data_IF_460428994775
#
_entry.id   IF_460428994775
#
_cell.length_a   1.000
_cell.length_b   1.000
_cell.length_c   1.000
_cell.angle_alpha   90.00
_cell.angle_beta   90.00
_cell.angle_gamma   90.00
#
_symmetry.space_group_name_H-M   'P 1'
#
loop_
_entity.id
_entity.type
_entity.pdbx_description
1 polymer ?
#
# COMPACT_ATOMS: atom_id res chain seq x y z
N UNK A 1 -16.51 23.55 -22.47
CA UNK A 1 -16.06 24.04 -21.58
C UNK A 1 -14.63 23.06 -20.84
N UNK A 2 -13.60 23.28 -21.26
CA UNK A 2 -12.51 22.57 -20.79
C UNK A 2 -12.17 22.99 -19.12
N UNK A 3 -12.67 21.62 -18.20
CA UNK A 3 -12.43 22.08 -17.14
C UNK A 3 -10.31 22.19 -16.57
N UNK A 4 -9.97 23.07 -16.75
CA UNK A 4 -8.67 22.98 -16.50
C UNK A 4 -8.74 23.18 -15.07
N UNK A 5 -7.55 21.89 -14.64
CA UNK A 5 -7.59 21.63 -13.12
C UNK A 5 -6.44 22.65 -12.93
N UNK A 6 -6.96 23.25 -11.43
CA UNK A 6 -5.81 23.95 -10.94
C UNK A 6 -4.69 23.18 -10.59
N UNK A 7 -3.28 23.81 -10.78
CA UNK A 7 -1.82 23.39 -10.48
C UNK A 7 -1.93 22.93 -9.33
N UNK A 8 -2.43 23.74 -8.04
CA UNK A 8 -2.94 23.36 -6.68
C UNK A 8 -3.73 22.53 -6.50
N UNK A 9 -4.45 22.14 -7.48
CA UNK A 9 -5.30 20.66 -6.92
C UNK A 9 -4.24 19.44 -7.41
N UNK A 10 -3.64 19.41 -8.72
CA UNK A 10 -3.07 18.37 -8.98
C UNK A 10 -1.37 18.27 -7.92
N UNK A 11 -1.23 19.24 -7.35
CA UNK A 11 0.24 19.29 -6.44
C UNK A 11 -0.44 18.51 -4.99
N UNK A 12 -1.97 18.82 -4.50
CA UNK A 12 -2.46 18.65 -3.32
C UNK A 12 -3.02 16.58 -3.76
N UNK A 13 -3.02 16.52 -4.52
CA UNK A 13 -3.56 15.42 -5.19
C UNK A 13 -2.39 14.28 -5.20
N UNK A 14 -1.09 14.67 -6.02
CA UNK A 14 0.57 14.08 -5.22
C UNK A 14 0.67 14.17 -3.94
N UNK A 15 0.24 15.03 -3.17
CA UNK A 15 0.43 14.34 -1.49
C UNK A 15 -0.12 13.41 -1.05
N UNK A 16 -1.53 13.50 -1.29
CA UNK A 16 -2.15 12.97 -0.75
C UNK A 16 -2.26 11.42 -1.42
N UNK A 17 -2.03 11.07 -2.62
CA UNK A 17 -1.39 9.69 -2.98
C UNK A 17 0.18 9.04 -2.49
N UNK A 18 0.90 9.95 -1.96
CA UNK A 18 2.31 9.79 -1.62
C UNK A 18 1.61 9.38 -0.10
N UNK A 19 0.73 10.11 0.79
CA UNK A 19 0.57 9.79 1.90
C UNK A 19 -0.14 8.36 2.01
N UNK A 20 -1.71 8.12 0.93
CA UNK A 20 -1.93 6.89 1.23
C UNK A 20 -1.09 5.29 0.77
N UNK A 21 -0.09 6.34 0.25
CA UNK A 21 0.99 5.15 -0.29
C UNK A 21 1.68 4.61 1.38
N UNK A 22 2.26 5.32 2.01
CA UNK A 22 2.72 5.40 2.67
C UNK A 22 2.17 4.14 3.59
N UNK A 23 0.83 4.90 4.05
CA UNK A 23 0.02 3.92 4.87
C UNK A 23 -0.01 2.38 4.60
N UNK A 24 -0.31 1.96 3.42
CA UNK A 24 -0.57 0.89 2.60
C UNK A 24 0.59 0.63 2.95
N UNK A 25 2.07 0.88 2.83
CA UNK A 25 3.31 0.16 3.09
C UNK A 25 3.41 -0.69 4.40
N UNK A 26 3.14 0.61 5.22
CA UNK A 26 3.30 0.21 6.53
C UNK A 26 2.54 -0.76 7.06
N UNK A 27 1.24 -0.48 6.68
CA UNK A 27 0.46 -1.99 6.66
C UNK A 27 0.96 -2.82 5.97
N UNK A 28 0.79 -3.22 4.56
CA UNK A 28 1.45 -4.48 4.03
C UNK A 28 2.94 -5.12 4.58
N UNK A 29 3.53 -4.10 5.35
CA UNK A 29 4.91 -4.90 5.85
C UNK A 29 4.64 -5.19 6.97
N UNK A 30 3.64 -4.66 8.15
CA UNK A 30 3.56 -5.32 9.06
C UNK A 30 2.38 -6.97 8.73
N UNK A 31 1.66 -7.06 7.99
CA UNK A 31 0.93 -7.93 7.67
C UNK A 31 1.57 -8.95 6.94
N UNK A 32 2.74 -8.50 6.46
CA UNK A 32 3.80 -9.76 5.86
C UNK A 32 4.30 -10.45 7.44
N UNK A 33 5.04 -9.20 8.02
CA UNK A 33 5.83 -9.92 9.57
C UNK A 33 5.03 -10.63 10.81
N UNK A 34 3.69 -10.22 10.73
CA UNK A 34 2.95 -11.26 11.31
C UNK A 34 2.35 -12.58 10.89
N UNK A 35 2.47 -12.20 9.58
CA UNK A 35 2.39 -14.25 8.80
C UNK A 35 3.44 -14.79 8.72
N UNK A 36 4.90 -14.29 8.93
CA UNK A 36 5.96 -15.02 9.07
C UNK A 36 5.85 -15.36 10.04
N UNK A 37 5.52 -14.26 11.68
CA UNK A 37 5.58 -14.70 12.73
C UNK A 37 4.62 -15.97 13.51
N UNK A 38 3.13 -15.55 12.73
CA UNK A 38 2.74 -16.69 12.69
C UNK A 38 2.66 -18.26 11.99
N UNK A 39 3.40 -17.96 11.20
CA UNK A 39 4.48 -19.58 10.55
C UNK A 39 5.36 -19.79 11.24
N UNK A 40 6.17 -19.38 11.60
CA UNK A 40 7.52 -19.64 12.69
C UNK A 40 6.60 -20.50 14.17
N UNK A 41 5.71 -19.74 14.60
CA UNK A 41 4.61 -20.02 15.72
C UNK A 41 4.10 -22.11 15.44
N UNK A 42 3.81 -22.09 14.18
CA UNK A 42 3.12 -23.01 13.72
C UNK A 42 4.01 -24.22 13.48
N UNK A 43 5.14 -24.18 12.98
CA UNK A 43 6.47 -25.42 12.64
C UNK A 43 7.03 -25.09 14.14
N UNK A 44 7.11 -24.58 14.72
CA UNK A 44 7.78 -24.84 16.41
C UNK A 44 6.61 -25.48 17.57
N UNK A 45 5.40 -25.07 17.34
CA UNK A 45 4.68 -25.44 18.09
C UNK A 45 3.84 -26.31 18.06
N UNK A 46 3.24 -26.59 16.60
CA UNK A 46 2.15 -27.10 15.79
C UNK A 46 0.70 -26.55 16.32
N UNK A 47 0.85 -25.53 16.94
CA UNK A 47 -0.51 -24.78 17.17
C UNK A 47 -0.90 -23.64 16.24
N UNK A 48 -2.10 -23.46 15.21
CA UNK A 48 -2.53 -22.95 14.85
C UNK A 48 -3.26 -21.42 15.36
N UNK A 49 -2.40 -20.36 14.93
CA UNK A 49 -2.62 -18.92 15.46
C UNK A 49 -3.51 -18.38 14.13
N UNK A 50 -4.81 -17.65 15.15
CA UNK A 50 -5.55 -17.07 13.76
C UNK A 50 -5.57 -15.54 14.15
N UNK A 51 -5.28 -14.58 13.67
CA UNK A 51 -4.94 -13.13 14.17
C UNK A 51 -6.33 -12.40 13.55
N UNK A 52 -7.46 -11.82 14.53
CA UNK A 52 -8.39 -11.10 14.38
C UNK A 52 -8.51 -9.92 13.39
N UNK A 53 -7.40 -9.24 13.17
CA UNK A 53 -7.31 -8.70 11.95
C UNK A 53 -7.26 -8.53 10.56
N UNK A 54 -7.39 -10.10 10.18
CA UNK A 54 -7.45 -11.02 9.44
C UNK A 54 -8.09 -11.38 9.19
N UNK A 55 -9.61 -11.75 9.91
CA UNK A 55 -10.60 -11.87 9.69
C UNK A 55 -12.21 -11.21 8.73
N UNK A 56 -11.50 -10.29 8.23
CA UNK A 56 -12.80 -9.85 6.98
C UNK A 56 -12.06 -10.39 6.10
N UNK A 57 -11.05 -10.62 5.41
CA UNK A 57 -10.85 -11.72 4.61
C UNK A 57 -9.96 -12.57 4.92
N UNK A 58 -10.92 -13.91 5.38
CA UNK A 58 -9.99 -15.11 5.61
C UNK A 58 -8.98 -15.68 4.77
N UNK A 59 -7.91 -15.61 4.60
CA UNK A 59 -6.62 -16.51 4.51
C UNK A 59 -6.73 -17.40 5.22
N UNK A 60 -6.84 -18.56 4.72
CA UNK A 60 -7.16 -19.96 5.37
C UNK A 60 -5.45 -20.62 5.34
N UNK A 61 -4.18 -19.82 4.35
CA UNK A 61 -3.18 -20.01 4.47
C UNK A 61 -2.34 -19.02 3.91
N UNK A 62 -0.88 -19.55 4.24
CA UNK A 62 0.07 -18.51 4.68
C UNK A 62 0.27 -17.71 3.18
N UNK A 63 0.08 -18.63 1.79
CA UNK A 63 0.25 -18.05 0.31
C UNK A 63 -0.70 -16.78 0.40
N UNK A 64 -1.83 -17.06 0.78
CA UNK A 64 -2.69 -15.68 0.88
C UNK A 64 -2.48 -14.95 1.75
N UNK A 65 -1.91 -14.86 3.24
CA UNK A 65 -1.43 -13.80 3.68
C UNK A 65 -0.29 -13.10 3.09
N UNK A 66 0.99 -13.63 2.31
CA UNK A 66 1.70 -13.09 1.41
C UNK A 66 1.17 -11.93 0.51
N UNK A 67 0.43 -12.61 -0.16
CA UNK A 67 0.18 -12.47 -1.33
C UNK A 67 -1.05 -11.14 -0.95
N UNK A 68 -1.48 -11.02 -0.03
CA UNK A 68 -2.24 -10.27 0.71
C UNK A 68 -1.42 -8.58 0.74
N UNK A 69 -0.40 -8.86 1.74
CA UNK A 69 0.77 -8.12 2.19
C UNK A 69 1.61 -7.53 0.77
N UNK A 70 2.31 -8.39 0.03
CA UNK A 70 3.10 -8.29 -1.28
C UNK A 70 2.13 -7.16 -2.33
N UNK A 71 0.56 -7.27 -2.64
CA UNK A 71 -0.32 -6.62 -3.01
C UNK A 71 -0.20 -5.17 -2.49
N UNK A 72 -0.51 -4.98 -0.98
CA UNK A 72 -0.70 -3.90 -1.26
C UNK A 72 0.71 -2.65 -1.17
N UNK A 73 1.84 -3.53 -0.69
CA UNK A 73 3.46 -2.90 -1.63
C UNK A 73 3.16 -2.78 -2.92
N UNK A 74 2.26 -3.45 -3.83
CA UNK A 74 2.53 -3.20 -5.25
C UNK A 74 1.92 -2.50 -5.42
N UNK A 75 0.48 -1.73 -5.08
CA UNK A 75 -0.15 -0.91 -4.59
C UNK A 75 0.40 0.27 -4.22
N UNK A 76 0.92 0.20 -3.48
CA UNK A 76 1.41 1.51 -2.91
C UNK A 76 2.79 2.30 -3.45
N UNK A 77 3.37 1.11 -4.38
CA UNK A 77 4.50 1.23 -5.29
C UNK A 77 3.75 2.46 -6.50
N UNK A 78 3.19 1.77 -7.40
CA UNK A 78 2.23 2.07 -7.86
C UNK A 78 1.72 3.36 -7.50
N UNK A 79 0.92 4.27 -6.98
CA UNK A 79 0.79 5.50 -6.02
C UNK A 79 1.71 6.36 -5.95
N UNK A 80 3.41 6.03 -5.69
CA UNK A 80 3.88 6.55 -5.39
C UNK A 80 4.83 7.26 -6.98
N UNK A 81 4.67 6.51 -8.09
CA UNK A 81 5.23 6.54 -9.17
C UNK A 81 3.84 7.52 -9.92
N UNK A 82 2.58 7.47 -9.82
CA UNK A 82 1.69 8.53 -9.75
C UNK A 82 1.95 9.75 -9.48
N UNK A 83 2.08 9.86 -7.76
CA UNK A 83 2.58 10.80 -7.41
C UNK A 83 3.59 11.62 -7.88
N UNK A 84 4.96 10.99 -8.04
CA UNK A 84 6.11 11.39 -8.71
C UNK A 84 5.58 11.78 -10.43
N UNK A 85 5.11 11.29 -10.74
CA UNK A 85 4.34 11.63 -12.11
C UNK A 85 3.60 13.30 -12.13
N UNK A 86 2.80 13.05 -11.57
CA UNK A 86 2.12 14.36 -11.29
C UNK A 86 2.43 15.17 -10.56
N UNK A 87 3.56 15.46 -9.62
CA UNK A 87 4.86 16.31 -9.71
C UNK A 87 5.53 17.19 -10.53
N UNK A 88 5.78 15.93 -11.35
CA UNK A 88 6.92 16.19 -12.31
C UNK A 88 6.30 17.35 -13.28
N UNK A 89 4.66 16.91 -13.88
CA UNK A 89 3.76 17.50 -14.51
C UNK A 89 3.90 18.92 -14.17
N UNK A 90 3.83 19.09 -12.77
CA UNK A 90 3.28 20.49 -12.03
C UNK A 90 4.46 20.84 -12.19
N UNK A 91 5.80 20.70 -12.13
CA UNK A 91 7.28 21.28 -11.81
C UNK A 91 7.02 21.68 -14.00
N UNK A 92 6.98 21.15 -14.97
CA UNK A 92 7.45 21.00 -16.33
C UNK A 92 6.47 22.59 -16.49
N UNK A 93 4.99 22.36 -16.38
CA UNK A 93 3.98 23.37 -16.39
C UNK A 93 4.63 24.59 -15.48
N UNK A 94 4.42 24.65 -14.23
CA UNK A 94 5.33 25.98 -13.97
C UNK A 94 6.76 27.12 -14.32
N UNK A 95 7.16 25.53 -15.14
CA UNK A 95 8.20 26.55 -15.74
C UNK A 95 7.71 27.10 -17.48
N UNK A 96 6.97 26.86 -17.81
CA UNK A 96 5.95 27.46 -19.22
C UNK A 96 5.73 28.91 -19.08
#
# INVERSE_FOLDING_TARGET
>A
MKREFSYDTIFFLSILLTIVGTLLISKGIRDMDTALNICIVKMETGVEFYDRLIFQNKPSTMSELQSLGISEVLFSFVLFLLALSLMWITYLNKRR
#
